data_IF_129862220422
#
_entry.id   IF_129862220422
#
_cell.length_a   1.000
_cell.length_b   1.000
_cell.length_c   1.000
_cell.angle_alpha   90.00
_cell.angle_beta   90.00
_cell.angle_gamma   90.00
#
_symmetry.space_group_name_H-M   'P 1'
#
loop_
_entity.id
_entity.type
_entity.pdbx_description
1 polymer ?
#
# COMPACT_ATOMS: atom_id res chain seq x y z
N UNK A 1 -56.61 14.31 -59.01
CA UNK A 1 -58.02 14.48 -59.13
C UNK A 1 -58.55 14.48 -57.92
N UNK A 2 -58.99 15.35 -57.04
CA UNK A 2 -59.87 15.55 -55.93
C UNK A 2 -59.66 14.82 -54.63
N UNK A 3 -59.58 15.56 -53.96
CA UNK A 3 -60.48 14.95 -52.77
C UNK A 3 -60.00 15.93 -51.51
N UNK A 4 -60.30 16.87 -50.85
CA UNK A 4 -61.15 17.14 -49.55
C UNK A 4 -60.80 17.09 -48.11
N UNK A 5 -60.28 18.38 -47.54
CA UNK A 5 -61.60 18.71 -46.57
C UNK A 5 -61.00 18.76 -45.21
N UNK A 6 -60.35 19.73 -44.32
CA UNK A 6 -61.04 20.27 -43.14
C UNK A 6 -60.00 21.28 -42.66
N UNK A 7 -60.43 22.61 -41.67
CA UNK A 7 -59.94 23.04 -41.10
C UNK A 7 -59.33 23.05 -39.77
N UNK A 8 -58.77 23.69 -39.20
CA UNK A 8 -57.89 23.96 -37.87
C UNK A 8 -58.49 24.98 -37.41
N UNK A 9 -59.24 24.28 -36.28
CA UNK A 9 -59.41 24.78 -35.25
C UNK A 9 -59.00 24.96 -33.87
N UNK A 10 -58.62 26.50 -33.63
CA UNK A 10 -58.01 26.73 -32.67
C UNK A 10 -58.76 26.80 -31.28
N UNK A 11 -58.78 26.05 -30.45
CA UNK A 11 -59.39 26.14 -28.74
C UNK A 11 -58.38 26.56 -27.61
N UNK A 12 -58.05 27.86 -27.19
CA UNK A 12 -57.24 28.01 -26.39
C UNK A 12 -57.97 27.60 -25.14
N UNK A 13 -57.72 26.78 -24.32
CA UNK A 13 -58.41 26.66 -22.68
C UNK A 13 -58.12 27.63 -22.07
N UNK A 14 -58.45 28.42 -21.66
CA UNK A 14 -58.81 29.15 -20.77
C UNK A 14 -59.13 28.71 -18.99
N UNK A 15 -58.17 28.53 -18.51
CA UNK A 15 -58.29 28.45 -16.88
C UNK A 15 -59.05 29.09 -16.44
N UNK A 16 -60.08 29.00 -15.72
CA UNK A 16 -60.90 29.90 -15.29
C UNK A 16 -60.64 30.40 -13.54
N UNK A 17 -59.71 31.04 -13.16
CA UNK A 17 -59.20 31.76 -11.74
C UNK A 17 -60.49 31.51 -10.64
N UNK A 18 -60.19 31.16 -10.11
CA UNK A 18 -61.65 30.82 -9.02
C UNK A 18 -60.76 32.14 -8.04
N UNK A 19 -61.34 33.41 -8.43
CA UNK A 19 -61.57 34.83 -7.73
C UNK A 19 -61.71 34.50 -6.12
N UNK A 20 -61.31 34.16 -5.04
CA UNK A 20 -62.08 33.89 -3.61
C UNK A 20 -62.34 35.43 -3.47
N UNK A 21 -64.10 35.74 -3.30
CA UNK A 21 -64.92 37.31 -3.53
C UNK A 21 -64.75 37.12 -1.40
N UNK A 22 -63.55 37.42 -1.25
CA UNK A 22 -63.36 37.66 0.49
C UNK A 22 -64.40 39.33 0.70
N UNK A 23 -65.39 38.82 1.37
CA UNK A 23 -66.03 40.33 2.04
C UNK A 23 -65.24 40.99 2.45
N UNK A 24 -65.65 42.12 1.81
CA UNK A 24 -64.83 43.33 2.42
C UNK A 24 -65.16 44.18 3.64
N UNK A 25 -65.81 43.18 4.25
CA UNK A 25 -66.10 43.47 6.01
C UNK A 25 -65.44 43.52 7.03
N UNK A 26 -63.82 42.47 6.22
CA UNK A 26 -63.11 42.19 7.57
C UNK A 26 -61.73 42.66 6.82
N UNK A 27 -61.16 43.45 7.71
CA UNK A 27 -59.81 43.78 7.14
C UNK A 27 -59.01 42.58 6.98
N UNK A 28 -58.10 42.25 6.07
CA UNK A 28 -56.93 41.08 6.36
C UNK A 28 -56.11 41.32 7.49
N UNK A 29 -55.93 40.19 8.17
CA UNK A 29 -55.47 40.10 9.40
C UNK A 29 -54.03 40.90 9.10
N UNK A 30 -53.57 41.95 9.86
CA UNK A 30 -52.25 42.07 9.84
C UNK A 30 -51.41 41.37 10.08
N UNK A 31 -50.39 41.03 9.78
CA UNK A 31 -48.89 40.41 9.66
C UNK A 31 -48.74 40.16 11.18
N UNK A 32 -49.15 39.12 12.16
CA UNK A 32 -49.01 38.73 13.29
C UNK A 32 -47.24 38.26 13.41
N UNK A 33 -46.79 39.51 14.16
CA UNK A 33 -44.87 39.82 13.98
C UNK A 33 -44.91 38.54 15.21
N UNK A 34 -46.03 38.74 16.25
CA UNK A 34 -45.16 37.67 17.37
C UNK A 34 -45.18 36.10 17.17
N UNK A 35 -46.41 35.91 16.31
CA UNK A 35 -46.01 34.40 15.59
C UNK A 35 -45.31 34.52 14.29
N UNK A 36 -44.84 35.10 13.66
CA UNK A 36 -43.79 35.40 12.95
C UNK A 36 -42.33 35.21 14.15
N UNK A 37 -42.49 35.90 14.85
CA UNK A 37 -40.94 36.26 15.86
C UNK A 37 -41.12 34.41 16.49
N UNK A 38 -42.32 33.90 16.73
CA UNK A 38 -42.84 32.69 17.73
C UNK A 38 -42.06 31.44 16.46
N UNK A 39 -42.55 31.60 15.03
CA UNK A 39 -42.08 30.87 13.91
C UNK A 39 -40.46 30.84 14.02
N UNK A 40 -39.87 31.58 14.38
CA UNK A 40 -38.43 31.81 14.11
C UNK A 40 -37.81 31.71 15.89
N UNK A 41 -38.37 32.00 16.83
CA UNK A 41 -37.79 31.33 18.13
C UNK A 41 -37.65 29.83 18.43
N UNK A 42 -36.47 29.41 19.12
CA UNK A 42 -35.71 28.16 19.26
C UNK A 42 -36.35 28.04 20.84
N UNK A 43 -37.10 29.02 21.35
CA UNK A 43 -37.69 28.89 22.73
C UNK A 43 -38.40 27.39 22.97
N UNK A 44 -39.29 27.55 22.20
CA UNK A 44 -40.17 26.43 22.38
C UNK A 44 -39.65 24.75 22.24
N UNK A 45 -38.51 25.23 21.37
CA UNK A 45 -37.90 23.69 20.90
C UNK A 45 -36.73 23.16 22.06
N UNK A 46 -36.40 24.29 22.71
CA UNK A 46 -35.30 24.31 23.65
C UNK A 46 -36.46 23.72 24.97
N UNK A 47 -37.51 24.15 25.14
CA UNK A 47 -38.34 23.85 26.13
C UNK A 47 -38.90 21.49 25.92
N UNK A 48 -39.20 22.08 24.92
CA UNK A 48 -39.36 20.56 24.20
C UNK A 48 -38.10 19.58 24.57
N UNK A 49 -37.35 19.93 24.23
CA UNK A 49 -35.98 19.27 23.91
C UNK A 49 -34.68 20.09 25.37
N UNK A 50 -34.97 20.24 26.11
CA UNK A 50 -34.01 20.78 27.66
C UNK A 50 -32.55 19.72 27.42
N UNK A 51 -32.42 18.40 26.77
CA UNK A 51 -31.27 17.74 26.64
C UNK A 51 -30.49 17.94 25.40
N UNK A 52 -31.30 18.57 24.68
CA UNK A 52 -30.48 19.46 23.11
C UNK A 52 -29.31 19.79 23.35
N UNK A 53 -29.34 21.07 24.10
CA UNK A 53 -27.89 21.74 24.39
C UNK A 53 -27.14 21.24 25.10
N UNK A 54 -27.16 20.14 26.30
CA UNK A 54 -25.87 19.50 26.45
C UNK A 54 -25.61 18.42 25.72
N UNK A 55 -26.39 18.05 24.91
CA UNK A 55 -26.43 16.99 23.53
C UNK A 55 -24.68 17.55 22.61
N UNK A 56 -25.45 18.81 21.92
CA UNK A 56 -24.70 19.81 21.49
C UNK A 56 -22.89 20.05 22.27
N UNK A 57 -23.22 20.64 23.14
CA UNK A 57 -22.13 20.82 24.00
C UNK A 57 -21.27 19.61 23.83
N UNK A 58 -21.68 18.85 24.39
CA UNK A 58 -20.77 16.84 24.58
C UNK A 58 -19.84 16.38 22.64
N UNK A 59 -20.99 16.81 21.68
CA UNK A 59 -20.88 16.77 20.73
C UNK A 59 -19.06 17.58 20.02
N UNK A 60 -19.77 18.69 20.42
CA UNK A 60 -19.09 20.09 20.34
C UNK A 60 -17.52 19.66 20.75
N UNK A 61 -17.75 19.48 21.74
CA UNK A 61 -16.37 19.21 22.22
C UNK A 61 -15.20 17.92 22.14
N UNK A 62 -16.28 16.92 21.78
CA UNK A 62 -15.79 15.73 21.65
C UNK A 62 -15.18 15.76 20.19
N UNK A 63 -15.64 16.57 19.15
CA UNK A 63 -15.18 16.72 17.96
C UNK A 63 -13.82 17.31 17.83
N UNK A 64 -13.12 17.86 18.31
CA UNK A 64 -12.00 18.36 18.84
C UNK A 64 -11.27 17.15 18.92
N UNK A 65 -11.46 16.26 19.83
CA UNK A 65 -11.20 15.05 20.61
C UNK A 65 -10.64 13.97 19.62
N UNK A 66 -11.76 13.77 18.51
CA UNK A 66 -12.26 12.72 17.79
C UNK A 66 -11.03 13.31 16.43
N UNK A 67 -10.83 14.37 16.10
CA UNK A 67 -10.05 15.15 15.25
C UNK A 67 -8.32 14.83 15.31
N UNK A 68 -8.42 14.79 16.48
CA UNK A 68 -7.05 14.87 16.96
C UNK A 68 -6.20 13.49 16.60
N UNK A 69 -5.39 12.93 16.18
CA UNK A 69 -4.75 11.67 16.06
C UNK A 69 -4.67 11.36 17.24
N UNK A 70 -4.72 11.58 18.94
CA UNK A 70 -4.32 11.24 19.93
C UNK A 70 -5.10 9.95 20.54
N UNK A 71 -4.77 8.93 20.52
CA UNK A 71 -5.37 7.80 21.10
C UNK A 71 -6.00 8.12 22.26
N UNK A 72 -5.61 8.88 23.31
CA UNK A 72 -5.95 9.41 24.66
C UNK A 72 -7.12 10.35 24.44
N UNK A 73 -7.70 11.57 23.38
CA UNK A 73 -8.34 12.28 23.31
C UNK A 73 -9.34 11.40 22.64
N UNK A 74 -8.94 10.25 21.93
CA UNK A 74 -10.33 9.79 21.19
C UNK A 74 -10.65 9.31 21.46
N UNK A 75 -10.24 8.33 22.76
CA UNK A 75 -11.11 7.10 23.85
C UNK A 75 -12.22 8.34 24.70
N UNK A 76 -11.36 9.87 25.45
CA UNK A 76 -12.09 10.22 26.06
C UNK A 76 -13.42 11.25 25.17
N UNK A 77 -12.72 11.34 23.82
CA UNK A 77 -13.96 11.56 22.90
C UNK A 77 -15.12 10.82 23.26
N UNK A 78 -14.96 9.06 23.03
CA UNK A 78 -15.90 8.33 22.79
C UNK A 78 -17.18 8.20 24.14
N UNK A 79 -17.05 8.35 24.98
CA UNK A 79 -16.92 8.43 26.66
C UNK A 79 -17.88 9.92 26.38
N UNK A 80 -17.90 11.31 26.29
CA UNK A 80 -18.67 12.18 25.87
C UNK A 80 -19.70 11.26 24.95
N UNK A 81 -19.57 11.01 23.47
CA UNK A 81 -19.99 10.46 22.82
C UNK A 81 -21.00 9.71 22.86
N UNK A 82 -21.29 8.70 24.01
CA UNK A 82 -21.30 7.66 24.32
C UNK A 82 -22.79 8.32 25.15
N UNK A 83 -22.12 9.44 25.77
CA UNK A 83 -23.40 10.20 26.55
C UNK A 83 -24.38 11.17 25.71
N UNK A 84 -23.55 11.70 24.89
CA UNK A 84 -24.46 12.21 24.01
C UNK A 84 -25.44 11.77 23.37
N UNK A 85 -24.82 10.46 22.85
CA UNK A 85 -26.15 9.15 22.23
C UNK A 85 -27.21 8.68 22.99
N UNK A 86 -26.93 8.72 24.19
CA UNK A 86 -27.69 8.44 25.51
C UNK A 86 -28.79 9.76 25.28
N UNK A 87 -28.80 10.70 25.34
CA UNK A 87 -29.72 12.20 25.48
C UNK A 87 -30.13 11.89 24.09
N UNK A 88 -29.68 11.74 22.79
CA UNK A 88 -30.68 11.73 21.66
C UNK A 88 -30.30 10.80 20.83
N UNK A 89 -30.66 9.51 20.71
CA UNK A 89 -30.15 8.25 20.14
C UNK A 89 -30.67 8.50 18.92
N UNK A 90 -31.40 9.07 18.04
CA UNK A 90 -31.55 9.50 16.94
C UNK A 90 -31.23 10.63 15.76
N UNK A 91 -30.49 11.16 16.89
CA UNK A 91 -29.07 12.66 15.75
C UNK A 91 -28.04 11.75 15.47
N UNK A 92 -28.03 11.78 14.52
CA UNK A 92 -26.60 11.35 13.12
C UNK A 92 -25.29 11.72 13.73
N UNK A 93 -24.90 12.70 14.34
CA UNK A 93 -24.18 13.78 14.34
C UNK A 93 -23.29 12.70 15.79
N UNK A 94 -23.62 13.03 17.00
CA UNK A 94 -22.89 11.67 17.47
C UNK A 94 -22.00 10.59 17.35
N UNK A 95 -22.86 9.82 16.08
CA UNK A 95 -22.59 8.69 15.80
C UNK A 95 -21.66 8.79 15.05
N UNK A 96 -21.46 9.94 13.95
CA UNK A 96 -20.50 10.62 12.87
C UNK A 96 -19.15 10.83 13.83
N UNK A 97 -19.12 11.47 14.36
CA UNK A 97 -17.99 12.02 15.81
C UNK A 97 -17.14 10.50 15.97
N UNK A 98 -18.29 9.75 16.83
CA UNK A 98 -17.81 8.63 17.46
C UNK A 98 -17.09 7.51 16.49
N UNK A 99 -17.52 7.32 15.38
CA UNK A 99 -17.09 6.66 14.03
C UNK A 99 -15.64 7.32 13.92
N UNK A 100 -15.59 8.15 13.92
CA UNK A 100 -14.12 9.11 13.85
C UNK A 100 -13.40 8.73 14.66
N UNK A 101 -13.99 8.92 15.81
CA UNK A 101 -12.68 8.83 16.68
C UNK A 101 -12.40 6.81 16.71
N UNK A 102 -13.21 6.15 16.35
CA UNK A 102 -13.21 4.64 16.52
C UNK A 102 -11.99 4.51 15.02
N UNK A 103 -12.37 5.43 14.38
CA UNK A 103 -11.22 5.23 12.75
C UNK A 103 -10.14 5.74 13.27
N UNK A 104 -9.49 6.49 14.04
CA UNK A 104 -8.65 6.99 15.06
C UNK A 104 -7.96 5.90 15.74
N UNK A 105 -8.40 5.05 16.45
CA UNK A 105 -7.90 4.10 17.37
C UNK A 105 -7.86 2.74 16.58
N UNK A 106 -8.19 2.87 14.73
CA UNK A 106 -7.91 1.19 13.91
C UNK A 106 -9.40 0.51 14.55
N UNK A 107 -10.21 1.46 15.47
CA UNK A 107 -11.59 0.40 15.83
C UNK A 107 -12.47 0.11 14.62
N UNK A 108 -11.82 -0.47 13.17
CA UNK A 108 -12.93 -0.19 11.97
C UNK A 108 -14.04 -0.79 11.77
N UNK A 109 -14.22 -1.60 12.65
CA UNK A 109 -15.64 -2.42 12.99
C UNK A 109 -16.63 -1.96 13.64
N UNK A 110 -16.25 -1.03 14.78
CA UNK A 110 -17.48 0.76 15.24
C UNK A 110 -17.47 1.48 14.72
N UNK A 111 -16.05 1.60 13.93
CA UNK A 111 -16.20 3.18 13.14
C UNK A 111 -17.51 2.54 11.91
N UNK A 112 -17.64 1.62 11.39
CA UNK A 112 -18.78 1.20 10.42
C UNK A 112 -20.03 0.80 11.21
N UNK A 113 -19.99 0.73 12.25
CA UNK A 113 -20.97 0.23 13.01
C UNK A 113 -21.79 1.42 13.22
N UNK A 114 -20.69 2.63 13.91
CA UNK A 114 -21.68 4.14 14.08
C UNK A 114 -22.04 4.97 12.78
N UNK A 115 -20.91 4.89 11.93
CA UNK A 115 -21.29 5.66 10.27
C UNK A 115 -22.71 5.05 9.72
N UNK A 116 -22.85 3.35 9.93
CA UNK A 116 -23.78 3.13 9.31
C UNK A 116 -25.34 3.55 10.35
N UNK A 117 -25.26 3.66 11.41
CA UNK A 117 -25.98 4.32 12.54
C UNK A 117 -26.45 5.64 12.07
N UNK A 118 -25.15 6.23 11.83
CA UNK A 118 -25.76 8.10 11.40
C UNK A 118 -26.27 8.13 10.31
N UNK A 119 -26.18 7.23 9.06
CA UNK A 119 -26.64 7.34 7.95
C UNK A 119 -28.22 6.67 7.68
N UNK A 120 -28.68 5.99 8.78
CA UNK A 120 -29.64 5.51 9.20
C UNK A 120 -30.95 6.42 10.00
N UNK A 121 -29.92 7.54 10.73
CA UNK A 121 -31.25 8.37 11.23
C UNK A 121 -31.08 10.01 10.81
N UNK A 122 -30.54 10.02 9.08
CA UNK A 122 -30.36 11.33 8.73
C UNK A 122 -31.28 11.66 7.34
N UNK A 123 -32.26 12.75 7.67
CA UNK A 123 -33.32 12.78 7.17
C UNK A 123 -33.28 13.92 5.42
N UNK A 124 -32.03 14.47 5.66
CA UNK A 124 -31.62 14.80 4.32
C UNK A 124 -30.20 15.55 4.48
N UNK A 125 -29.31 15.35 3.16
CA UNK A 125 -28.18 16.22 3.58
C UNK A 125 -27.59 17.10 1.71
N UNK A 126 -26.89 17.98 1.94
CA UNK A 126 -26.35 18.34 0.61
C UNK A 126 -25.26 17.41 0.34
N UNK A 127 -25.16 17.09 -1.61
CA UNK A 127 -24.35 15.84 -2.28
C UNK A 127 -23.31 15.97 -1.53
N UNK A 128 -22.34 16.97 -0.94
CA UNK A 128 -21.04 16.80 -0.62
C UNK A 128 -21.15 16.32 0.41
N UNK A 129 -21.85 16.44 1.97
CA UNK A 129 -21.69 15.74 2.85
C UNK A 129 -22.18 14.60 2.94
N UNK A 130 -22.75 14.22 1.67
CA UNK A 130 -23.13 12.68 1.87
C UNK A 130 -22.38 11.73 0.87
N UNK A 131 -21.43 12.45 -0.15
CA UNK A 131 -20.59 12.13 -0.75
C UNK A 131 -18.87 11.74 0.41
N UNK A 132 -18.92 12.62 1.11
CA UNK A 132 -17.67 12.26 2.31
C UNK A 132 -18.00 11.21 3.48
N UNK A 133 -19.43 11.35 3.52
CA UNK A 133 -19.94 10.69 4.49
C UNK A 133 -20.00 8.54 3.85
N UNK A 134 -20.30 8.71 2.85
CA UNK A 134 -19.69 7.55 2.05
C UNK A 134 -18.62 7.16 1.70
N UNK A 135 -17.62 7.87 1.89
CA UNK A 135 -16.34 7.87 1.45
C UNK A 135 -15.77 7.39 2.53
N UNK A 136 -15.95 8.17 3.72
CA UNK A 136 -15.70 7.54 5.18
C UNK A 136 -16.24 6.08 5.61
N UNK A 137 -17.32 6.02 5.35
CA UNK A 137 -18.40 4.63 5.93
C UNK A 137 -17.35 3.36 4.92
N UNK A 138 -17.43 3.60 3.60
CA UNK A 138 -16.58 2.64 2.09
C UNK A 138 -15.16 2.65 3.13
N UNK A 139 -14.88 3.29 3.41
CA UNK A 139 -13.19 3.06 3.92
C UNK A 139 -13.67 2.12 5.00
N UNK A 140 -14.07 2.90 6.39
CA UNK A 140 -14.05 1.94 7.62
C UNK A 140 -14.88 0.15 7.58
N UNK A 141 -15.81 0.45 6.65
CA UNK A 141 -16.48 -1.15 5.65
C UNK A 141 -14.86 -1.52 5.30
N UNK A 142 -14.75 -1.61 4.50
CA UNK A 142 -13.21 -1.87 4.13
C UNK A 142 -12.17 -2.72 4.88
N UNK A 143 -11.67 -1.40 5.56
CA UNK A 143 -10.94 -2.04 6.83
C UNK A 143 -11.72 -2.69 7.73
N UNK A 144 -13.03 -2.92 7.88
CA UNK A 144 -13.20 -4.17 8.75
C UNK A 144 -13.55 -5.54 8.05
N UNK A 145 -13.13 -5.83 6.73
CA UNK A 145 -13.48 -6.63 6.28
C UNK A 145 -14.65 -7.14 5.33
N UNK A 146 -15.39 -5.91 5.51
CA UNK A 146 -16.94 -5.69 5.24
C UNK A 146 -16.87 -5.46 3.61
N UNK A 147 -16.47 -6.06 2.78
CA UNK A 147 -15.96 -5.49 1.61
C UNK A 147 -17.25 -5.51 0.60
N UNK A 148 -18.44 -6.76 0.78
CA UNK A 148 -19.81 -6.26 -0.05
C UNK A 148 -20.07 -4.72 -0.04
N UNK A 149 -20.50 -4.60 1.61
CA UNK A 149 -20.73 -3.29 1.69
C UNK A 149 -19.91 -1.90 1.25
N UNK A 150 -18.62 -2.37 1.54
CA UNK A 150 -17.87 -1.01 1.13
C UNK A 150 -17.90 -0.66 0.03
N UNK A 151 -17.79 -1.85 -1.21
CA UNK A 151 -17.70 -1.68 -2.33
C UNK A 151 -18.91 -1.12 -2.78
N UNK A 152 -20.41 -1.09 -2.27
CA UNK A 152 -21.95 -0.76 -2.57
C UNK A 152 -21.87 1.33 -1.80
N UNK A 153 -20.98 1.32 -0.88
CA UNK A 153 -20.97 2.72 -0.04
C UNK A 153 -19.98 3.37 -1.24
N UNK A 154 -18.73 2.54 -1.78
CA UNK A 154 -17.58 3.71 -2.62
C UNK A 154 -17.99 3.53 -4.00
N UNK A 155 -19.07 2.67 -4.53
CA UNK A 155 -18.97 2.92 -5.97
C UNK A 155 -20.65 4.36 -6.16
N UNK A 156 -21.43 3.88 -4.66
CA UNK A 156 -22.41 5.35 -4.79
C UNK A 156 -21.58 6.62 -4.34
N UNK A 157 -20.63 6.48 -3.73
CA UNK A 157 -19.80 7.93 -3.89
C UNK A 157 -19.14 8.01 -5.21
N UNK A 158 -18.48 7.36 -5.97
CA UNK A 158 -18.15 7.60 -7.36
C UNK A 158 -19.48 7.98 -8.67
N UNK A 159 -20.60 7.40 -8.39
CA UNK A 159 -21.53 7.87 -9.29
C UNK A 159 -22.13 8.71 -8.70
N UNK A 160 -21.71 9.97 -7.93
CA UNK A 160 -22.33 11.31 -7.74
C UNK A 160 -21.56 12.02 -8.51
N UNK A 161 -20.61 11.85 -9.12
CA UNK A 161 -20.23 12.05 -10.03
C UNK A 161 -18.52 12.60 -9.80
N UNK A 162 -17.55 12.10 -8.30
CA UNK A 162 -16.53 12.87 -8.13
C UNK A 162 -15.49 11.84 -8.88
N UNK A 163 -14.50 12.82 -9.39
CA UNK A 163 -13.69 12.24 -9.94
C UNK A 163 -12.17 12.14 -8.99
N UNK A 164 -12.36 12.30 -8.06
CA UNK A 164 -11.02 12.01 -6.92
C UNK A 164 -10.58 10.63 -6.97
N UNK A 165 -9.28 10.59 -7.68
CA UNK A 165 -8.33 9.25 -8.15
C UNK A 165 -8.23 8.27 -6.64
N UNK A 166 -8.17 9.05 -5.35
CA UNK A 166 -8.20 8.18 -4.00
C UNK A 166 -9.30 7.48 -4.00
N UNK A 167 -10.75 7.89 -3.93
CA UNK A 167 -11.92 7.35 -4.31
C UNK A 167 -11.98 6.33 -5.66
N UNK A 168 -11.34 6.27 -6.44
CA UNK A 168 -11.34 5.20 -7.41
C UNK A 168 -10.54 4.67 -7.01
N UNK A 169 -9.34 5.05 -6.49
CA UNK A 169 -8.01 3.77 -6.39
C UNK A 169 -8.95 2.97 -4.89
N UNK A 170 -9.90 3.30 -3.81
CA UNK A 170 -9.88 2.73 -2.82
C UNK A 170 -11.24 1.51 -3.33
N UNK A 171 -11.91 2.11 -4.00
CA UNK A 171 -13.12 0.82 -4.56
C UNK A 171 -12.25 -0.26 -5.76
N UNK A 172 -11.16 0.33 -6.47
CA UNK A 172 -10.36 -0.54 -6.71
C UNK A 172 -9.83 -1.41 -6.04
N UNK A 173 -9.35 -1.15 -4.96
CA UNK A 173 -8.67 -2.17 -3.57
C UNK A 173 -9.78 -3.05 -3.75
N UNK A 174 -11.30 -2.66 -3.28
CA UNK A 174 -12.17 -3.24 -2.28
C UNK A 174 -12.64 -4.53 -3.54
N UNK A 175 -12.42 -4.21 -4.77
CA UNK A 175 -12.80 -4.85 -5.76
C UNK A 175 -12.17 -6.11 -6.09
N UNK A 176 -10.18 -5.74 -6.01
CA UNK A 176 -9.56 -6.71 -6.25
C UNK A 176 -9.83 -8.01 -4.47
N UNK A 177 -10.28 -7.25 -3.75
CA UNK A 177 -10.26 -8.16 -2.01
C UNK A 177 -11.60 -9.13 -2.54
N UNK A 178 -12.73 -8.59 -3.32
CA UNK A 178 -13.74 -9.31 -3.81
C UNK A 178 -13.18 -10.25 -5.02
N UNK A 179 -12.44 -10.03 -5.74
CA UNK A 179 -11.86 -10.76 -6.92
C UNK A 179 -12.31 -10.56 -8.50
N UNK A 180 -13.41 -8.95 -8.29
CA UNK A 180 -14.04 -8.15 -9.45
C UNK A 180 -12.95 -7.82 -10.34
N UNK A 181 -12.01 -8.54 -10.66
CA UNK A 181 -10.77 -7.96 -11.40
C UNK A 181 -11.06 -7.57 -12.60
N UNK A 182 -11.94 -7.77 -13.26
CA UNK A 182 -11.96 -6.81 -14.64
C UNK A 182 -12.83 -5.32 -13.82
N UNK A 183 -13.69 -5.19 -13.20
CA UNK A 183 -14.48 -4.09 -12.86
C UNK A 183 -12.94 -3.31 -11.75
N UNK A 184 -12.02 -3.98 -11.26
CA UNK A 184 -11.32 -3.23 -10.23
C UNK A 184 -9.87 -2.96 -11.85
N UNK A 185 -9.74 -3.34 -12.56
CA UNK A 185 -8.66 -2.74 -13.52
C UNK A 185 -9.49 -1.74 -14.08
N UNK A 186 -10.49 -1.70 -14.81
CA UNK A 186 -11.33 -0.65 -14.77
C UNK A 186 -11.38 0.58 -14.35
N UNK A 187 -11.80 0.83 -12.96
CA UNK A 187 -11.55 2.13 -12.05
C UNK A 187 -10.39 2.31 -11.46
N UNK A 188 -9.31 1.23 -11.45
CA UNK A 188 -8.03 1.65 -11.32
C UNK A 188 -7.07 2.27 -12.65
N UNK A 189 -7.27 1.70 -14.10
CA UNK A 189 -7.15 2.47 -15.02
C UNK A 189 -7.87 3.95 -15.10
N UNK A 190 -8.95 4.21 -14.75
CA UNK A 190 -9.48 5.41 -14.52
C UNK A 190 -8.64 6.52 -13.69
N UNK A 191 -8.58 5.87 -12.59
CA UNK A 191 -7.90 6.52 -11.31
C UNK A 191 -6.34 6.35 -11.74
N UNK A 192 -5.96 5.99 -12.95
CA UNK A 192 -4.01 6.16 -13.37
C UNK A 192 -4.50 7.77 -14.11
N UNK A 193 -5.57 7.08 -14.68
CA UNK A 193 -5.75 8.40 -15.88
C UNK A 193 -6.17 9.63 -15.16
N UNK A 194 -6.27 9.78 -14.31
CA UNK A 194 -6.57 11.12 -13.62
C UNK A 194 -5.39 11.24 -12.65
N UNK A 195 -4.26 10.95 -11.69
CA UNK A 195 -3.00 10.67 -11.51
C UNK A 195 -2.47 9.57 -11.32
N UNK A 196 -1.39 9.62 -11.95
CA UNK A 196 -0.17 8.59 -12.32
C UNK A 196 0.52 8.41 -10.61
N UNK A 197 0.11 7.31 -10.28
CA UNK A 197 0.73 7.42 -8.72
C UNK A 197 1.47 5.61 -8.39
N UNK A 198 2.65 5.46 -7.85
CA UNK A 198 2.84 4.31 -8.03
C UNK A 198 2.24 3.64 -7.03
N UNK A 199 1.28 3.48 -6.56
CA UNK A 199 0.19 3.05 -5.62
C UNK A 199 -0.60 2.36 -6.72
N UNK A 200 -1.49 3.24 -7.54
CA UNK A 200 -2.31 3.19 -8.32
C UNK A 200 -1.57 1.87 -9.44
N UNK A 201 -0.60 1.72 -9.60
CA UNK A 201 0.13 1.42 -10.55
C UNK A 201 0.64 -0.56 -10.18
N UNK A 202 0.90 -0.25 -8.71
CA UNK A 202 1.04 -1.80 -7.54
C UNK A 202 -0.72 -2.16 -7.59
N UNK A 203 -1.22 -1.89 -7.63
CA UNK A 203 -2.78 -2.44 -7.59
C UNK A 203 -3.07 -2.61 -9.17
N UNK A 204 -2.90 -2.12 -9.90
CA UNK A 204 -3.31 -2.67 -11.36
C UNK A 204 -2.38 -4.04 -11.83
N UNK A 205 -0.95 -4.26 -11.29
CA UNK A 205 -0.18 -4.96 -11.71
C UNK A 205 -0.72 -6.42 -10.52
N UNK A 206 -1.05 -5.93 -9.55
CA UNK A 206 -1.56 -6.98 -8.32
C UNK A 206 -2.64 -7.81 -9.63
N UNK A 207 -3.87 -6.64 -9.77
CA UNK A 207 -4.68 -7.21 -10.60
C UNK A 207 -5.24 -7.37 -12.04
N UNK A 208 -3.83 -7.30 -12.68
CA UNK A 208 -3.47 -7.92 -13.87
C UNK A 208 -2.92 -9.34 -13.27
N UNK A 209 -2.01 -9.69 -12.41
CA UNK A 209 -1.51 -10.63 -12.11
C UNK A 209 -2.63 -11.91 -12.11
N UNK A 210 -3.75 -11.53 -11.22
CA UNK A 210 -4.40 -12.09 -10.62
C UNK A 210 -5.70 -12.81 -11.96
N UNK A 211 -5.69 -12.01 -12.89
CA UNK A 211 -6.66 -11.92 -14.08
C UNK A 211 -5.57 -12.62 -14.86
N UNK A 212 -4.60 -13.43 -14.98
CA UNK A 212 -3.51 -13.83 -15.90
C UNK A 212 -2.50 -13.30 -17.20
N UNK A 213 -2.42 -11.53 -16.75
CA UNK A 213 -2.60 -11.08 -17.77
C UNK A 213 -0.87 -10.44 -18.05
N UNK A 214 -0.11 -10.92 -18.13
CA UNK A 214 1.56 -11.30 -17.63
C UNK A 214 2.08 -9.91 -18.41
N UNK A 215 1.55 -9.69 -19.65
CA UNK A 215 1.40 -8.38 -20.82
C UNK A 215 1.56 -7.27 -19.84
N UNK A 216 0.77 -7.00 -19.53
CA UNK A 216 0.21 -6.00 -18.36
C UNK A 216 1.09 -6.03 -17.13
N UNK A 217 1.14 -7.23 -16.75
CA UNK A 217 1.44 -7.26 -15.33
C UNK A 217 3.41 -6.46 -15.73
N UNK A 218 3.91 -6.50 -16.71
CA UNK A 218 5.28 -6.59 -16.55
C UNK A 218 5.40 -4.93 -16.97
N UNK A 219 4.22 -4.55 -17.38
CA UNK A 219 3.95 -2.95 -18.05
C UNK A 219 3.93 -2.03 -16.90
N UNK A 220 2.98 -2.28 -15.70
CA UNK A 220 2.94 -2.01 -14.69
C UNK A 220 3.74 -1.96 -13.52
N UNK A 221 4.44 -3.28 -13.26
CA UNK A 221 5.76 -3.20 -12.74
C UNK A 221 6.60 -1.92 -13.22
N UNK A 222 7.36 -2.52 -14.50
CA UNK A 222 8.06 -1.44 -14.89
C UNK A 222 7.82 0.08 -14.50
N UNK A 223 6.53 0.70 -14.67
CA UNK A 223 6.13 1.89 -14.73
C UNK A 223 6.19 2.13 -13.18
N UNK A 224 5.66 1.11 -12.57
CA UNK A 224 5.58 1.13 -10.89
C UNK A 224 6.40 2.17 -10.22
N UNK A 225 7.93 1.01 -10.81
CA UNK A 225 8.88 1.17 -10.09
C UNK A 225 9.49 2.51 -10.59
N UNK A 226 9.70 3.21 -11.72
CA UNK A 226 10.11 4.53 -12.30
C UNK A 226 9.18 5.40 -11.19
N UNK A 227 8.05 5.41 -10.56
CA UNK A 227 7.20 6.49 -10.05
C UNK A 227 7.50 6.35 -8.14
N UNK A 228 8.00 4.71 -7.77
CA UNK A 228 7.83 4.47 -6.79
C UNK A 228 9.09 3.46 -6.67
N UNK A 229 10.75 3.61 -7.02
CA UNK A 229 11.64 2.56 -6.74
C UNK A 229 12.04 2.51 -5.34
N UNK A 230 11.36 2.73 -4.14
CA UNK A 230 11.87 2.41 -3.08
C UNK A 230 10.56 1.53 -2.69
N UNK A 231 9.71 0.94 -3.22
CA UNK A 231 8.36 0.46 -2.89
C UNK A 231 7.48 1.19 -1.86
N UNK A 232 7.85 2.12 -1.14
CA UNK A 232 7.50 3.58 -0.63
C UNK A 232 5.54 3.35 -0.25
N UNK A 233 4.97 3.52 -1.50
CA UNK A 233 3.12 3.42 -1.66
C UNK A 233 2.83 1.84 -1.42
N UNK A 234 3.91 1.18 -1.57
CA UNK A 234 3.60 -0.19 -0.60
C UNK A 234 4.15 -0.34 0.87
N UNK A 235 5.31 0.00 1.26
CA UNK A 235 5.68 0.00 2.89
C UNK A 235 5.66 0.77 3.66
N UNK A 236 5.42 2.02 3.32
CA UNK A 236 4.86 2.99 3.77
C UNK A 236 3.22 3.26 3.56
N UNK A 237 2.01 2.71 4.07
CA UNK A 237 1.28 2.96 3.80
C UNK A 237 1.17 4.74 4.47
N UNK A 238 1.09 5.70 3.72
CA UNK A 238 0.62 7.08 4.14
C UNK A 238 -0.17 7.19 4.92
N UNK A 239 -0.10 7.48 6.03
CA UNK A 239 -0.80 7.72 7.19
C UNK A 239 -1.71 6.20 8.14
N UNK A 240 -0.84 5.40 7.81
CA UNK A 240 -1.09 4.15 8.61
C UNK A 240 -2.27 3.40 7.75
N UNK A 241 -2.41 3.69 6.70
CA UNK A 241 -3.10 3.04 5.85
C UNK A 241 -2.89 1.80 4.75
N UNK A 242 -2.89 0.61 5.01
CA UNK A 242 -2.52 -0.28 3.85
C UNK A 242 -3.21 -0.61 2.87
N UNK A 243 -2.81 -1.12 2.22
CA UNK A 243 -3.75 -1.61 0.86
C UNK A 243 -4.90 -2.58 1.33
N UNK A 244 -6.52 -2.19 0.97
CA UNK A 244 -7.91 -2.62 1.29
C UNK A 244 -7.84 -4.11 1.53
N UNK A 245 -7.10 -4.51 1.04
CA UNK A 245 -6.93 -6.00 0.24
C UNK A 245 -6.92 -7.14 1.04
N UNK A 246 -6.85 -7.36 2.81
CA UNK A 246 -6.34 -8.31 3.48
C UNK A 246 -5.32 -8.26 3.83
N UNK A 247 -5.14 -9.62 4.97
CA UNK A 247 -4.08 -10.21 5.10
C UNK A 247 -3.06 -10.52 4.26
N UNK A 248 -1.61 -9.94 4.37
CA UNK A 248 -0.62 -10.68 3.76
C UNK A 248 -0.53 -10.00 2.25
N UNK A 249 -1.35 -9.15 2.37
CA UNK A 249 -1.41 -8.57 0.69
C UNK A 249 -0.25 -7.19 0.37
N UNK A 250 0.34 -6.91 1.38
CA UNK A 250 1.60 -6.53 1.22
C UNK A 250 2.53 -7.22 0.59
N UNK A 251 2.75 -8.40 1.69
CA UNK A 251 3.79 -9.02 0.81
C UNK A 251 3.81 -9.86 -0.74
N UNK A 252 1.90 -9.44 -0.77
CA UNK A 252 2.21 -10.10 -2.72
C UNK A 252 2.52 -9.20 -3.24
N UNK A 253 2.21 -8.11 -2.96
CA UNK A 253 2.40 -6.56 -3.57
C UNK A 253 4.04 -6.56 -3.68
N UNK A 254 4.63 -6.65 -2.13
CA UNK A 254 6.46 -6.91 -2.23
C UNK A 254 7.25 -7.71 -3.27
N UNK A 255 6.31 -9.11 -3.52
CA UNK A 255 6.47 -10.02 -4.42
C UNK A 255 6.76 -10.34 -5.49
N UNK A 256 5.23 -9.36 -6.44
CA UNK A 256 5.66 -8.71 -7.81
C UNK A 256 6.36 -7.66 -7.45
N UNK A 257 6.18 -6.52 -6.68
CA UNK A 257 7.61 -5.50 -7.02
C UNK A 257 8.71 -5.84 -6.85
N UNK A 258 9.38 -6.58 -6.40
CA UNK A 258 10.35 -7.38 -6.76
C UNK A 258 11.29 -7.93 -7.66
N UNK A 259 10.33 -7.91 -8.43
CA UNK A 259 10.03 -8.46 -9.90
C UNK A 259 10.54 -7.54 -10.73
N UNK A 260 9.76 -6.51 -10.23
CA UNK A 260 10.18 -5.51 -11.68
C UNK A 260 11.36 -5.35 -12.05
N UNK A 261 11.49 -5.14 -13.36
CA UNK A 261 13.09 -4.95 -13.93
C UNK A 261 12.36 -3.39 -14.54
N UNK A 262 13.47 -2.15 -14.78
CA UNK A 262 13.47 -1.34 -15.77
C UNK A 262 14.31 -1.57 -16.85
N UNK A 263 13.37 -1.30 -17.76
CA UNK A 263 14.33 -1.84 -19.46
C UNK A 263 15.58 -0.52 -19.03
N UNK A 264 16.53 -0.88 -19.76
CA UNK A 264 18.24 -0.64 -19.45
C UNK A 264 18.12 1.12 -20.23
N UNK A 265 17.90 2.19 -19.16
CA UNK A 265 18.48 3.20 -19.55
C UNK A 265 19.65 4.15 -19.34
N UNK A 266 20.34 4.62 -20.19
CA UNK A 266 21.53 5.20 -20.13
C UNK A 266 21.86 5.69 -18.90
N UNK A 267 21.43 5.50 -17.54
CA UNK A 267 22.24 6.70 -16.60
C UNK A 267 22.57 6.07 -15.51
N UNK A 268 23.72 6.14 -15.30
CA UNK A 268 24.63 5.31 -14.27
C UNK A 268 24.18 6.42 -12.65
N UNK A 269 23.19 5.59 -12.02
CA UNK A 269 23.75 6.09 -10.50
C UNK A 269 23.39 5.02 -9.70
N UNK A 270 24.63 4.68 -8.96
CA UNK A 270 24.95 3.76 -8.25
C UNK A 270 24.23 2.98 -6.70
N UNK A 271 23.23 2.55 -7.14
CA UNK A 271 22.12 2.08 -6.29
C UNK A 271 21.11 1.19 -7.24
N UNK A 272 21.50 0.32 -7.65
CA UNK A 272 20.91 -0.61 -9.11
C UNK A 272 20.31 -1.82 -8.67
N UNK A 273 18.81 -1.53 -8.16
CA UNK A 273 17.64 -3.02 -8.49
C UNK A 273 17.41 -2.48 -9.93
N UNK A 274 18.20 -2.86 -10.80
CA UNK A 274 17.16 -3.50 -12.51
C UNK A 274 17.56 -4.47 -12.60
N UNK A 275 17.91 -5.01 -11.84
CA UNK A 275 17.98 -6.94 -12.16
C UNK A 275 17.19 -7.68 -11.20
N UNK A 276 16.11 -8.43 -11.61
CA UNK A 276 14.98 -8.80 -10.65
C UNK A 276 15.78 -9.22 -9.82
N UNK A 277 14.88 -9.43 -8.29
CA UNK A 277 15.16 -10.15 -6.87
C UNK A 277 14.66 -11.61 -6.70
N UNK A 278 14.92 -12.53 -7.56
CA UNK A 278 13.99 -13.59 -7.64
C UNK A 278 13.76 -14.11 -6.17
N UNK A 279 15.33 -14.04 -5.30
CA UNK A 279 15.41 -14.40 -4.41
C UNK A 279 14.64 -14.01 -3.41
N UNK A 280 14.35 -12.01 -3.54
CA UNK A 280 13.52 -12.07 -2.76
C UNK A 280 12.38 -12.00 -2.68
N UNK A 281 11.69 -12.16 -4.43
CA UNK A 281 10.08 -12.71 -4.69
C UNK A 281 10.02 -13.47 -4.11
N UNK A 282 10.36 -15.05 -3.94
CA UNK A 282 10.04 -16.19 -3.29
C UNK A 282 10.04 -15.78 -1.97
N UNK A 283 11.02 -15.34 -1.48
CA UNK A 283 10.79 -14.44 0.20
C UNK A 283 9.59 -14.35 0.72
N UNK A 284 9.07 -13.62 -0.41
CA UNK A 284 7.55 -12.40 0.06
C UNK A 284 5.97 -13.49 -0.63
N UNK A 285 6.62 -14.06 -1.01
CA UNK A 285 5.64 -15.32 -1.60
C UNK A 285 5.22 -16.45 -0.53
N UNK A 286 6.37 -16.83 0.05
CA UNK A 286 6.07 -17.66 1.13
C UNK A 286 5.43 -16.66 2.14
N UNK A 287 5.75 -15.59 2.42
CA UNK A 287 5.33 -14.83 3.75
C UNK A 287 3.96 -14.50 3.41
N UNK A 288 3.36 -14.64 2.20
CA UNK A 288 2.11 -14.43 1.86
C UNK A 288 0.91 -15.53 2.21
N UNK A 289 1.50 -16.83 1.65
CA UNK A 289 1.17 -18.34 1.79
C UNK A 289 1.00 -18.23 3.50
N UNK A 290 1.94 -17.80 4.69
CA UNK A 290 2.24 -18.22 5.95
C UNK A 290 0.86 -17.23 6.74
N UNK A 291 0.85 -15.80 5.90
CA UNK A 291 -0.18 -14.81 6.89
C UNK A 291 -1.46 -14.86 6.25
N UNK A 292 -1.23 -15.34 5.06
CA UNK A 292 -2.82 -15.54 4.66
C UNK A 292 -3.20 -16.87 4.05
N UNK A 293 -3.28 -17.92 4.98
CA UNK A 293 -3.13 -19.33 4.40
C UNK A 293 -4.73 -19.43 3.85
N UNK A 294 -5.93 -18.99 4.21
CA UNK A 294 -7.74 -18.64 3.69
C UNK A 294 -7.48 -17.66 2.65
N UNK A 295 -6.66 -16.85 1.77
CA UNK A 295 -6.50 -16.20 1.13
C UNK A 295 -7.59 -16.68 -0.45
N UNK A 296 -8.36 -16.35 -1.13
CA UNK A 296 -8.61 -16.75 -2.18
C UNK A 296 -7.12 -16.52 -3.32
N UNK A 297 -6.31 -16.02 -2.95
CA UNK A 297 -5.24 -15.90 -4.05
C UNK A 297 -4.11 -16.53 -3.56
N UNK A 298 -4.65 -17.98 -2.91
CA UNK A 298 -3.77 -18.68 -2.33
C UNK A 298 -2.98 -19.29 -3.37
N UNK A 299 -3.41 -19.82 -4.31
CA UNK A 299 -3.32 -20.67 -5.43
C UNK A 299 -2.41 -20.09 -6.45
N UNK A 300 -2.64 -18.61 -6.78
CA UNK A 300 -1.94 -17.69 -7.29
C UNK A 300 -0.35 -17.69 -6.77
N UNK A 301 -0.24 -17.41 -5.30
CA UNK A 301 1.36 -17.11 -5.28
C UNK A 301 1.64 -18.62 -4.70
N UNK A 302 0.84 -19.53 -4.48
CA UNK A 302 1.77 -20.80 -4.93
C UNK A 302 2.58 -21.27 -6.17
N UNK A 303 1.76 -20.70 -7.20
CA UNK A 303 2.23 -20.86 -8.55
C UNK A 303 3.82 -19.82 -8.43
N UNK A 304 3.77 -18.75 -8.26
CA UNK A 304 5.02 -17.84 -7.98
C UNK A 304 6.53 -18.61 -7.29
N UNK A 305 5.77 -18.70 -6.03
CA UNK A 305 6.51 -19.84 -5.29
C UNK A 305 7.12 -21.06 -6.50
N UNK A 306 6.20 -21.79 -7.09
CA UNK A 306 6.57 -22.69 -7.61
C UNK A 306 7.71 -22.42 -9.08
N UNK A 307 7.22 -21.18 -9.68
CA UNK A 307 8.26 -20.88 -10.75
C UNK A 307 9.44 -20.24 -10.20
N UNK A 308 9.57 -19.73 -9.02
CA UNK A 308 10.30 -19.26 -8.55
C UNK A 308 11.48 -20.31 -8.04
N UNK A 309 11.18 -21.26 -7.73
CA UNK A 309 12.22 -22.32 -7.24
C UNK A 309 12.70 -22.82 -8.33
N UNK A 310 12.23 -22.97 -9.67
CA UNK A 310 12.85 -23.44 -10.45
C UNK A 310 13.85 -22.26 -10.98
N UNK A 311 13.47 -21.56 -10.35
CA UNK A 311 15.15 -20.38 -10.81
C UNK A 311 16.54 -20.56 -11.03
N UNK A 312 17.19 -20.73 -11.40
CA UNK A 312 18.92 -21.49 -11.25
C UNK A 312 19.64 -20.51 -10.41
N UNK A 313 19.84 -20.34 -9.25
CA UNK A 313 20.42 -19.29 -8.24
C UNK A 313 21.89 -19.76 -8.30
N UNK A 314 22.73 -18.61 -8.03
CA UNK A 314 22.35 -17.32 -8.26
C UNK A 314 22.46 -16.94 -9.26
N UNK A 315 21.23 -15.58 -9.87
CA UNK A 315 21.26 -15.07 -10.62
C UNK A 315 22.03 -13.97 -11.21
N UNK A 316 22.10 -13.27 -10.28
CA UNK A 316 22.86 -11.92 -9.37
C UNK A 316 24.18 -12.40 -9.24
N UNK A 317 25.57 -11.96 -9.44
CA UNK A 317 26.68 -12.03 -9.26
C UNK A 317 27.58 -10.58 -8.96
N UNK A 318 28.36 -10.11 -8.01
CA UNK A 318 28.61 -8.74 -8.24
C UNK A 318 30.08 -9.33 -8.09
N UNK A 319 31.00 -8.85 -8.99
CA UNK A 319 32.83 -8.52 -8.23
C UNK A 319 32.98 -7.64 -8.00
N UNK A 320 34.13 -7.81 -7.07
CA UNK A 320 34.82 -6.75 -6.68
C UNK A 320 36.69 -6.83 -6.50
N UNK A 321 37.30 -5.77 -7.01
CA UNK A 321 38.49 -6.08 -6.64
C UNK A 321 39.42 -6.00 -8.41
N UNK A 322 40.71 -6.03 -8.48
CA UNK A 322 41.50 -5.55 -9.43
C UNK A 322 41.86 -6.78 -10.20
N UNK A 323 41.62 -8.37 -9.87
CA UNK A 323 41.97 -9.41 -10.23
C UNK A 323 41.09 -10.36 -11.67
N UNK A 324 41.65 -10.13 -13.07
CA UNK A 324 40.61 -10.65 -13.58
C UNK A 324 39.57 -12.45 -13.42
N UNK A 325 38.15 -11.97 -14.11
CA UNK A 325 37.28 -13.46 -13.56
C UNK A 325 36.59 -13.44 -14.19
N UNK A 326 36.46 -14.76 -14.84
CA UNK A 326 34.86 -15.08 -15.63
C UNK A 326 33.75 -15.37 -15.24
N UNK A 327 32.63 -14.50 -15.04
CA UNK A 327 31.48 -14.15 -14.55
C UNK A 327 30.47 -15.36 -14.68
N UNK A 328 30.77 -16.08 -15.91
CA UNK A 328 29.99 -16.86 -16.69
C UNK A 328 30.56 -18.24 -16.18
N UNK A 329 31.28 -18.41 -16.06
CA UNK A 329 32.37 -19.76 -15.60
C UNK A 329 32.00 -19.73 -14.09
N UNK A 330 32.11 -18.48 -13.80
CA UNK A 330 32.26 -18.65 -12.02
C UNK A 330 30.56 -18.54 -11.72
N UNK A 331 29.30 -18.41 -12.05
CA UNK A 331 27.97 -18.33 -12.34
C UNK A 331 27.49 -19.68 -12.48
N UNK A 332 28.26 -20.63 -13.12
CA UNK A 332 28.42 -22.18 -13.41
C UNK A 332 28.81 -22.80 -12.38
N UNK A 333 29.80 -22.42 -11.65
CA UNK A 333 30.27 -23.21 -10.70
C UNK A 333 29.75 -23.00 -9.32
N UNK A 334 29.11 -22.03 -9.06
CA UNK A 334 28.27 -21.24 -7.36
C UNK A 334 26.92 -21.90 -8.61
N UNK A 335 25.68 -21.88 -9.17
CA UNK A 335 24.63 -22.82 -9.59
C UNK A 335 25.17 -23.94 -9.13
N UNK A 336 25.99 -25.15 -9.40
CA UNK A 336 26.40 -26.24 -8.75
C UNK A 336 26.59 -26.40 -7.58
N UNK A 337 26.93 -25.72 -6.64
CA UNK A 337 27.20 -25.48 -5.24
C UNK A 337 25.71 -25.20 -4.47
N UNK A 338 25.20 -24.60 -5.61
CA UNK A 338 23.71 -23.96 -4.51
C UNK A 338 22.71 -24.63 -3.89
N UNK A 339 22.28 -26.36 -4.67
CA UNK A 339 21.39 -27.14 -3.68
C UNK A 339 22.10 -27.38 -2.52
N UNK A 340 23.45 -27.51 -2.03
CA UNK A 340 23.93 -28.24 -0.68
C UNK A 340 23.68 -26.50 -0.23
N UNK A 341 24.27 -25.59 -0.47
CA UNK A 341 23.94 -24.45 0.37
C UNK A 341 22.51 -23.67 0.32
N UNK A 342 21.29 -24.14 -0.47
CA UNK A 342 20.13 -23.87 0.01
C UNK A 342 19.70 -25.38 0.98
N UNK A 343 20.23 -26.54 0.95
CA UNK A 343 19.67 -27.03 1.89
C UNK A 343 20.44 -26.86 3.40
N UNK A 344 21.36 -26.17 3.51
CA UNK A 344 21.46 -25.70 4.90
C UNK A 344 20.68 -24.66 5.70
N UNK A 345 19.67 -23.99 4.88
CA UNK A 345 18.70 -22.93 4.86
C UNK A 345 17.47 -23.37 5.26
N UNK A 346 17.36 -25.01 5.31
CA UNK A 346 16.06 -25.82 5.57
C UNK A 346 15.07 -25.36 6.86
N UNK A 347 15.92 -24.99 8.13
CA UNK A 347 15.34 -24.52 8.89
C UNK A 347 15.47 -22.98 9.32
N UNK A 348 16.07 -22.60 8.29
CA UNK A 348 16.09 -20.40 8.21
C UNK A 348 14.89 -20.30 7.45
N UNK A 349 13.44 -20.68 7.04
CA UNK A 349 12.71 -20.28 5.58
C UNK A 349 12.99 -18.84 6.12
N UNK A 350 12.74 -18.21 4.76
CA UNK A 350 12.52 -17.08 4.69
C UNK A 350 13.64 -15.64 4.98
N UNK A 351 14.90 -16.61 5.08
CA UNK A 351 16.46 -15.84 5.40
C UNK A 351 16.89 -15.84 4.18
N UNK A 352 17.58 -14.76 3.33
CA UNK A 352 18.61 -14.36 2.49
C UNK A 352 19.58 -13.81 2.74
N UNK A 353 20.84 -14.98 2.69
CA UNK A 353 22.21 -14.57 3.05
C UNK A 353 23.24 -14.13 1.50
N UNK A 354 23.70 -13.55 2.24
CA UNK A 354 24.58 -12.82 0.91
C UNK A 354 26.03 -13.36 1.38
N UNK A 355 26.70 -13.76 0.03
CA UNK A 355 27.90 -14.60 0.51
C UNK A 355 29.35 -13.70 0.00
N UNK A 356 29.54 -13.89 0.31
CA UNK A 356 31.35 -12.75 -0.39
C UNK A 356 32.78 -13.93 -0.05
N UNK A 357 32.95 -14.81 -1.68
CA UNK A 357 34.32 -14.95 -1.24
C UNK A 357 35.18 -14.51 -1.79
N UNK A 358 36.56 -14.40 -1.05
CA UNK A 358 37.74 -13.10 -1.52
C UNK A 358 38.57 -14.13 -2.06
N UNK A 359 39.63 -13.88 -2.93
CA UNK A 359 40.77 -14.72 -2.94
C UNK A 359 42.00 -13.32 -3.29
N UNK A 360 42.90 -13.81 -2.97
CA UNK A 360 44.07 -12.61 -2.86
C UNK A 360 44.96 -13.43 -4.12
N UNK A 361 45.70 -12.75 -4.91
CA UNK A 361 46.80 -13.17 -4.99
C UNK A 361 48.24 -13.27 -4.88
N UNK A 362 49.43 -13.50 -4.89
CA UNK A 362 50.70 -13.75 -3.96
C UNK A 362 51.10 -12.25 -3.77
N UNK A 363 51.94 -12.09 -2.11
CA UNK A 363 52.07 -10.63 -1.60
C UNK A 363 53.06 -10.17 -2.85
N UNK A 364 53.33 -9.43 -2.84
CA UNK A 364 55.00 -8.68 -3.27
C UNK A 364 55.54 -8.18 -1.46
N UNK A 365 56.91 -9.07 -1.35
CA UNK A 365 57.39 -8.83 -0.11
C UNK A 365 57.61 -7.06 0.39
N UNK A 366 57.60 -7.07 1.81
CA UNK A 366 57.41 -5.86 2.26
C UNK A 366 58.40 -4.76 1.91
N UNK A 367 59.07 -5.08 1.20
CA UNK A 367 60.47 -3.68 1.24
C UNK A 367 59.56 -2.47 -0.37
N UNK A 368 58.79 -2.75 -0.77
CA UNK A 368 58.15 -2.07 -1.95
C UNK A 368 57.08 -1.10 -1.15
N UNK A 369 57.27 -0.58 -0.02
CA UNK A 369 56.48 0.45 0.31
C UNK A 369 57.12 2.03 0.41
N UNK A 370 56.59 2.63 -0.21
CA UNK A 370 56.99 3.99 -0.05
C UNK A 370 56.43 4.14 1.46
N UNK A 371 57.66 5.30 2.28
CA UNK A 371 56.93 5.30 3.64
C UNK A 371 55.49 6.04 3.39
N UNK A 372 54.76 5.73 4.59
CA UNK A 372 53.51 6.79 4.33
C UNK A 372 53.75 8.35 4.58
N UNK A 373 53.48 8.89 3.66
CA UNK A 373 53.66 10.62 3.25
C UNK A 373 52.80 11.38 4.98
N UNK A 374 52.91 12.13 5.35
CA UNK A 374 52.34 12.42 6.57
C UNK A 374 51.38 13.44 6.10
N UNK A 375 51.25 13.24 4.61
CA UNK A 375 49.98 13.89 3.86
C UNK A 375 49.29 12.51 3.49
N UNK A 376 48.78 11.52 4.30
CA UNK A 376 47.67 10.46 3.29
C UNK A 376 46.52 11.45 3.10
N UNK A 377 45.78 11.83 2.14
CA UNK A 377 44.67 12.27 1.95
C UNK A 377 44.13 10.94 1.47
N UNK A 378 42.57 10.65 2.07
CA UNK A 378 41.71 9.07 1.88
C UNK A 378 41.17 9.34 0.64
N UNK A 379 41.54 10.60 0.35
CA UNK A 379 40.62 10.99 -1.30
C UNK A 379 41.72 11.55 -2.47
N UNK A 380 41.68 11.10 -4.14
CA UNK A 380 42.19 11.62 -5.11
C UNK A 380 41.68 13.60 -4.66
N UNK A 381 41.96 14.01 -6.20
CA UNK A 381 41.87 15.17 -6.38
C UNK A 381 40.41 15.47 -6.83
N UNK A 382 39.69 14.62 -6.69
CA UNK A 382 38.37 14.71 -7.16
C UNK A 382 37.44 13.89 -5.86
N UNK A 383 37.89 14.19 -5.13
CA UNK A 383 36.97 13.10 -3.83
C UNK A 383 36.24 12.23 -4.06
N UNK A 384 37.34 11.20 -4.71
CA UNK A 384 37.17 9.65 -4.53
C UNK A 384 37.86 8.66 -3.38
N UNK A 385 37.63 7.73 -2.67
CA UNK A 385 38.41 6.90 -1.96
C UNK A 385 39.52 6.40 -2.37
N UNK A 386 41.16 6.96 -2.07
CA UNK A 386 41.86 6.39 -2.56
C UNK A 386 41.50 4.60 -2.63
N UNK A 387 41.99 3.62 -3.46
CA UNK A 387 42.11 2.39 -3.59
C UNK A 387 42.52 2.21 -2.19
N UNK A 388 42.41 0.88 -1.49
CA UNK A 388 42.69 0.09 -0.62
C UNK A 388 44.33 0.06 -0.68
N UNK A 389 44.81 0.21 -0.15
CA UNK A 389 46.67 -0.18 -0.28
C UNK A 389 46.83 -1.58 0.34
N UNK A 390 45.68 -2.49 0.85
CA UNK A 390 45.88 -3.96 0.95
C UNK A 390 44.87 -4.38 0.90
N UNK A 391 45.09 -5.71 0.47
CA UNK A 391 43.68 -6.69 -0.99
C UNK A 391 43.12 -6.73 0.70
N UNK A 392 41.48 -7.34 0.62
CA UNK A 392 41.34 -7.69 2.07
C UNK A 392 41.50 -9.34 2.36
N UNK A 393 40.92 -9.83 3.99
CA UNK A 393 41.84 -10.90 3.97
C UNK A 393 41.23 -11.78 2.93
N UNK A 394 41.50 -12.98 2.64
CA UNK A 394 40.98 -14.05 1.76
C UNK A 394 40.01 -14.62 2.72
N UNK A 395 39.24 -15.79 2.19
CA UNK A 395 38.55 -16.39 2.82
C UNK A 395 36.85 -16.28 2.49
N UNK A 396 35.92 -16.79 3.46
CA UNK A 396 34.52 -16.57 3.40
C UNK A 396 33.85 -15.51 4.33
N UNK A 397 33.17 -14.87 3.52
CA UNK A 397 32.11 -13.58 4.53
C UNK A 397 30.78 -14.27 4.52
N UNK A 398 30.02 -14.23 5.22
CA UNK A 398 28.20 -14.46 5.16
C UNK A 398 27.93 -13.35 5.87
N UNK A 399 27.34 -12.13 5.41
CA UNK A 399 26.22 -11.43 5.88
C UNK A 399 24.93 -11.62 5.83
N UNK A 400 24.40 -11.33 6.69
CA UNK A 400 22.46 -11.18 6.25
C UNK A 400 22.41 -9.86 5.99
N UNK A 401 21.84 -9.77 4.63
CA UNK A 401 21.44 -8.93 3.72
C UNK A 401 20.07 -8.54 3.91
N UNK A 402 19.40 -8.83 4.29
CA UNK A 402 17.59 -8.05 4.40
C UNK A 402 16.94 -9.49 5.02
N UNK A 403 16.85 -8.82 6.63
CA UNK A 403 16.17 -9.33 7.83
C UNK A 403 14.39 -9.30 7.11
N UNK A 404 13.98 -9.94 6.35
CA UNK A 404 12.77 -10.59 6.31
C UNK A 404 12.52 -10.90 7.49
N UNK A 405 12.06 -10.60 8.76
CA UNK A 405 11.70 -11.89 9.87
C UNK A 405 10.38 -12.68 9.59
N UNK A 406 10.70 -14.18 9.52
CA UNK A 406 9.57 -14.70 8.84
C UNK A 406 9.21 -15.83 9.99
N UNK A 407 9.81 -15.86 11.53
CA UNK A 407 9.88 -16.48 12.19
C UNK A 407 10.83 -15.84 13.15
N UNK A 408 10.95 -16.70 14.45
CA UNK A 408 11.80 -16.17 15.50
C UNK A 408 12.88 -17.41 15.25
N UNK A 409 13.43 -17.16 13.94
CA UNK A 409 14.48 -18.13 13.99
C UNK A 409 15.72 -18.30 14.57
N UNK A 410 16.46 -18.96 15.29
CA UNK A 410 16.85 -18.60 16.97
C UNK A 410 18.38 -18.12 16.46
N UNK A 411 19.09 -17.36 17.22
CA UNK A 411 20.25 -17.13 16.91
C UNK A 411 21.36 -17.92 16.52
N UNK A 412 21.17 -19.13 17.35
CA UNK A 412 21.92 -20.50 17.28
C UNK A 412 21.66 -21.03 15.45
N UNK A 413 20.60 -21.48 14.96
CA UNK A 413 20.34 -21.62 13.87
C UNK A 413 20.88 -20.89 13.15
N UNK A 414 20.32 -19.59 12.97
CA UNK A 414 21.17 -18.40 12.20
C UNK A 414 22.96 -18.53 12.24
N UNK A 415 23.34 -19.44 13.08
CA UNK A 415 24.91 -19.26 12.97
C UNK A 415 25.27 -20.66 12.76
N UNK A 416 24.58 -21.82 12.20
CA UNK A 416 24.85 -23.26 11.85
C UNK A 416 24.47 -22.83 10.65
N UNK A 417 23.76 -22.27 10.10
CA UNK A 417 22.95 -22.05 8.79
C UNK A 417 24.39 -21.50 8.09
N UNK A 418 24.70 -20.26 8.79
CA UNK A 418 26.12 -19.43 8.19
C UNK A 418 27.18 -20.14 8.04
N UNK A 419 27.23 -21.37 9.36
CA UNK A 419 28.85 -22.03 9.45
C UNK A 419 28.40 -23.34 8.28
N UNK A 420 27.26 -23.98 7.32
CA UNK A 420 26.74 -24.76 6.88
C UNK A 420 27.47 -24.30 5.60
N UNK A 421 27.18 -23.00 5.31
CA UNK A 421 27.20 -22.39 3.86
C UNK A 421 28.73 -22.01 3.90
N UNK A 422 29.45 -21.30 4.65
CA UNK A 422 30.75 -21.39 4.60
C UNK A 422 31.80 -22.15 4.14
N UNK A 423 31.92 -23.70 4.92
CA UNK A 423 32.27 -24.71 4.25
C UNK A 423 31.75 -25.01 2.97
N UNK A 424 30.70 -24.95 2.74
CA UNK A 424 30.48 -25.41 1.34
C UNK A 424 30.99 -24.15 -0.01
N UNK A 425 30.96 -22.69 0.60
CA UNK A 425 31.73 -21.79 -0.05
C UNK A 425 33.16 -21.46 0.06
N UNK A 426 33.66 -22.07 0.68
CA UNK A 426 35.46 -22.53 0.93
C UNK A 426 35.48 -23.39 -0.59
N UNK A 427 35.04 -24.61 -0.82
CA UNK A 427 35.11 -25.81 -1.82
C UNK A 427 34.61 -25.32 -2.74
N UNK A 428 34.06 -24.09 -2.88
CA UNK A 428 33.96 -23.51 -4.64
C UNK A 428 35.47 -23.42 -5.41
N UNK A 429 35.70 -24.27 -6.24
CA UNK A 429 36.69 -24.37 -7.13
C UNK A 429 36.79 -22.86 -7.88
N UNK A 430 36.52 -21.34 -7.59
CA UNK A 430 37.32 -20.43 -8.52
C UNK A 430 38.76 -20.41 -8.59
N UNK A 431 38.89 -19.96 -9.39
CA UNK A 431 40.52 -20.51 -10.17
C UNK A 431 41.47 -19.12 -9.26
N UNK A 432 42.28 -19.96 -9.45
CA UNK A 432 43.89 -18.99 -8.43
C UNK A 432 44.19 -17.72 -8.91
N UNK A 433 44.61 -16.67 -8.79
CA UNK A 433 45.30 -15.41 -9.29
C UNK A 433 46.44 -15.72 -9.03
N UNK A 434 47.10 -15.72 -10.07
CA UNK A 434 48.50 -15.19 -10.69
C UNK A 434 49.11 -14.13 -10.38
N UNK A 435 48.52 -13.01 -10.61
CA UNK A 435 48.87 -11.67 -10.56
C UNK A 435 49.25 -11.26 -8.93
N UNK A 436 50.31 -10.83 -8.74
CA UNK A 436 50.91 -10.20 -7.61
C UNK A 436 49.89 -8.95 -7.30
N UNK A 437 49.80 -8.62 -5.36
CA UNK A 437 48.79 -7.57 -4.89
C UNK A 437 47.69 -7.28 -5.57
N UNK A 438 46.85 -8.49 -6.47
CA UNK A 438 45.57 -8.35 -7.12
C UNK A 438 44.74 -9.19 -5.80
N UNK A 439 43.24 -9.22 -5.90
CA UNK A 439 42.59 -9.90 -5.45
C UNK A 439 41.06 -9.66 -6.14
N UNK A 440 40.10 -10.81 -6.36
CA UNK A 440 38.54 -10.66 -6.45
C UNK A 440 38.11 -10.55 -5.54
N UNK A 441 36.68 -9.96 -5.08
CA UNK A 441 36.01 -10.46 -3.93
C UNK A 441 34.44 -10.68 -4.97
N UNK A 442 33.66 -11.94 -5.28
CA UNK A 442 32.33 -12.55 -5.49
C UNK A 442 31.22 -12.39 -4.48
N UNK A 443 30.30 -11.99 -4.92
CA UNK A 443 29.01 -11.46 -3.89
C UNK A 443 28.03 -12.12 -4.60
N UNK A 444 27.15 -13.16 -4.12
CA UNK A 444 25.67 -13.36 -4.40
C UNK A 444 25.15 -13.95 -3.67
N UNK A 445 23.97 -14.24 -3.37
CA UNK A 445 23.03 -14.68 -2.52
C UNK A 445 22.54 -16.13 -2.32
N UNK A 446 22.11 -16.36 -1.35
CA UNK A 446 21.59 -18.01 -1.36
C UNK A 446 20.11 -17.39 0.00
N UNK A 447 19.56 -17.91 -1.13
CA UNK A 447 17.86 -17.71 -0.30
C UNK A 447 17.09 -18.99 -0.11
N UNK A 448 16.74 -19.29 1.25
CA UNK A 448 15.91 -20.41 1.56
C UNK A 448 14.84 -21.17 0.44
N UNK A 449 14.98 -22.19 0.61
CA UNK A 449 13.86 -22.70 -0.42
C UNK A 449 12.61 -23.01 -0.10
#
# INVERSE_FOLDING_TARGET
MTRMLLAILAVATLTPSLASAQSKKYPTEKPDKDREAEQKSRVWESALHPERRTYDELVDHARAGAKHQSPERAKAAIVELDKAIALQPTKPEAYQVRGEAHANLKEWAKCADDLVAAESHRTAEPDDQRLEQRKSLGTCLARAGRYNAAEQRLAQAVASGSKDYLLLMRLGEVRIALGKLDEAITILTAALDSSDTGRIRWLLATAYDRARMPSQVAEQLAAGYRNDSRFQSIMTPALGEGPFLGTGETEYMLGLAWGATEPPTTSTSYANPTVPRPDIQLIYFQKFLKLAPDSPWRKRAEEHVRELRTVSYPETIAKRGSAPLDLDVTRTMLRKGMPAMRACMVKAPGMVLNVVITRVGPRSPATVRPPPSPYYDPFDTRGRRAPMSTPPAPGVTITQKDVYNFEDVTRAEIDNTMRCIEKLAEKIALPPIKEKDTYFAIEFNVVAP
#
